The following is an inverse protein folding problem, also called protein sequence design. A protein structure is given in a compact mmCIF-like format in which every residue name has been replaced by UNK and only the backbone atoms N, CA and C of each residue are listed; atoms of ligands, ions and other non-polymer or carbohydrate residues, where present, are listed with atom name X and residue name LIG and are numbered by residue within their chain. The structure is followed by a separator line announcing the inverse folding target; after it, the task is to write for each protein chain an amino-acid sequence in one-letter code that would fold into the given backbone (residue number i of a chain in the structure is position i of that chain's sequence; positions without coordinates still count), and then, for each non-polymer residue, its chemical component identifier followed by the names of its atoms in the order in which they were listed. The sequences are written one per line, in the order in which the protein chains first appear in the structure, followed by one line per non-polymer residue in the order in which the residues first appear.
data_IF_831375538219
#
_entry.id   IF_831375538219
#
_cell.length_a   1.000
_cell.length_b   1.000
_cell.length_c   1.000
_cell.angle_alpha   90.00
_cell.angle_beta   90.00
_cell.angle_gamma   90.00
#
_symmetry.space_group_name_H-M   'P 1'
#
loop_
_entity.id
_entity.type
_entity.pdbx_description
1 polymer ?
#
# COMPACT_ATOMS: atom_id res chain seq x y z
N UNK A 1 12.06 5.83 31.19
CA UNK A 1 12.56 4.80 32.20
C UNK A 1 12.38 3.36 30.60
N UNK A 2 12.58 3.67 30.03
CA UNK A 2 12.27 2.34 29.04
C UNK A 2 13.52 0.97 28.40
N UNK A 3 14.57 1.43 29.32
CA UNK A 3 15.85 0.37 29.67
C UNK A 3 15.59 -0.99 29.49
N UNK A 4 14.61 -1.45 30.32
CA UNK A 4 14.82 -2.97 30.45
C UNK A 4 14.36 -4.09 28.91
N UNK A 5 12.93 -2.85 28.16
CA UNK A 5 12.49 -3.89 26.97
C UNK A 5 13.17 -3.73 26.00
N UNK A 6 14.55 -2.61 26.05
CA UNK A 6 15.32 -2.21 25.09
C UNK A 6 16.57 -3.56 24.78
N UNK A 7 16.90 -4.06 26.01
CA UNK A 7 18.09 -5.08 26.85
C UNK A 7 17.34 -6.01 26.06
N UNK A 8 16.20 -6.33 26.48
CA UNK A 8 15.67 -7.73 26.24
C UNK A 8 15.24 -8.17 24.71
N UNK A 9 15.50 -6.68 23.72
CA UNK A 9 14.70 -6.73 22.38
C UNK A 9 16.13 -6.85 21.45
N UNK A 10 17.17 -6.29 22.02
CA UNK A 10 18.48 -6.15 21.04
C UNK A 10 19.36 -7.79 21.97
N UNK A 11 18.91 -8.37 22.66
CA UNK A 11 19.03 -9.91 23.17
C UNK A 11 18.76 -11.09 22.35
N UNK A 12 17.25 -10.69 21.79
CA UNK A 12 16.39 -11.43 21.45
C UNK A 12 17.05 -11.56 19.73
N UNK A 13 16.97 -12.57 19.33
CA UNK A 13 16.85 -13.80 17.97
C UNK A 13 15.80 -13.46 17.10
N UNK A 14 15.54 -12.36 15.69
CA UNK A 14 14.71 -13.20 14.99
C UNK A 14 14.05 -14.05 14.44
N UNK A 15 13.26 -14.99 14.62
CA UNK A 15 12.71 -15.82 14.04
C UNK A 15 12.08 -15.55 12.79
N UNK A 16 12.61 -15.34 11.82
CA UNK A 16 12.14 -15.25 10.31
C UNK A 16 11.11 -16.17 9.71
N UNK A 17 11.93 -17.80 9.61
CA UNK A 17 10.78 -18.54 9.02
C UNK A 17 9.90 -18.75 9.86
N UNK A 18 9.75 -18.26 11.27
CA UNK A 18 8.56 -18.99 12.25
C UNK A 18 7.59 -18.00 11.82
N UNK A 19 8.12 -16.97 11.73
CA UNK A 19 6.69 -15.45 11.41
C UNK A 19 6.13 -15.92 9.83
N UNK A 20 7.39 -16.33 8.79
CA UNK A 20 6.47 -16.23 8.09
C UNK A 20 5.47 -18.04 7.44
N UNK A 21 5.80 -18.70 8.55
CA UNK A 21 4.78 -19.82 8.69
C UNK A 21 3.68 -19.32 9.58
N UNK A 22 3.35 -19.03 10.13
CA UNK A 22 2.60 -17.79 10.88
C UNK A 22 1.98 -17.44 10.18
N UNK A 23 2.21 -16.38 9.07
CA UNK A 23 1.74 -15.43 8.11
C UNK A 23 0.68 -16.62 7.39
N UNK A 24 1.25 -17.76 6.75
CA UNK A 24 1.01 -18.68 5.82
C UNK A 24 0.11 -19.60 6.75
N UNK A 25 -0.17 -19.29 7.76
CA UNK A 25 -1.58 -19.79 9.10
C UNK A 25 -2.55 -19.15 8.87
N UNK A 26 -1.87 -18.15 8.81
CA UNK A 26 -3.26 -16.69 9.00
C UNK A 26 -3.47 -16.27 7.72
N UNK A 27 -2.87 -16.59 6.86
CA UNK A 27 -3.86 -16.21 5.34
C UNK A 27 -4.85 -17.35 5.36
N UNK A 28 -4.70 -18.45 5.42
CA UNK A 28 -5.29 -19.59 5.49
C UNK A 28 -6.46 -19.78 6.56
N UNK A 29 -6.39 -18.85 8.16
CA UNK A 29 -7.23 -19.37 8.86
C UNK A 29 -7.78 -17.77 8.95
N UNK A 30 -8.01 -16.75 8.56
CA UNK A 30 -8.61 -15.31 8.30
C UNK A 30 -9.94 -15.81 8.04
N UNK A 31 -11.35 -15.10 8.53
CA UNK A 31 -11.99 -14.31 7.71
C UNK A 31 -12.64 -13.40 7.78
N UNK A 32 -11.19 -12.50 7.59
CA UNK A 32 -11.05 -11.27 7.55
C UNK A 32 -11.35 -10.79 6.26
N UNK A 33 -12.90 -9.77 5.72
CA UNK A 33 -12.64 -9.31 4.57
C UNK A 33 -11.13 -8.56 3.73
N UNK A 34 -11.43 -8.71 2.49
CA UNK A 34 -9.92 -8.09 1.82
C UNK A 34 -10.59 -6.82 1.36
N UNK A 35 -10.02 -5.62 1.24
CA UNK A 35 -10.76 -4.96 0.66
C UNK A 35 -10.79 -4.47 -0.80
N UNK A 36 -11.27 -3.40 -1.11
CA UNK A 36 -12.09 -3.90 -2.98
C UNK A 36 -11.28 -2.33 -3.39
N UNK A 37 -11.01 -2.85 -4.67
CA UNK A 37 -9.78 -1.73 -5.53
C UNK A 37 -11.20 -1.64 -6.65
N UNK A 38 -11.39 -0.81 -7.42
CA UNK A 38 -11.21 -0.31 -8.87
C UNK A 38 -10.32 -0.76 -9.83
N UNK A 39 -11.23 -1.53 -10.62
CA UNK A 39 -9.77 -1.49 -11.63
C UNK A 39 -10.58 -1.01 -12.78
N UNK A 40 -9.67 -0.59 -14.15
CA UNK A 40 -10.33 -0.60 -15.47
C UNK A 40 -10.32 -1.56 -16.36
N UNK A 41 -11.16 -2.20 -16.33
CA UNK A 41 -11.31 -3.30 -17.36
C UNK A 41 -11.69 -3.13 -19.19
N UNK A 42 -11.01 -3.72 -19.97
CA UNK A 42 -11.57 -3.39 -20.83
C UNK A 42 -12.64 -4.42 -21.37
N UNK A 43 -13.82 -4.34 -22.00
CA UNK A 43 -14.47 -4.80 -22.27
C UNK A 43 -15.07 -4.72 -23.80
N UNK A 44 -15.57 -5.25 -24.56
CA UNK A 44 -15.74 -5.71 -25.88
C UNK A 44 -16.71 -5.50 -26.10
N UNK A 45 -17.74 -4.42 -26.80
CA UNK A 45 -19.01 -4.65 -26.63
C UNK A 45 -18.93 -4.46 -28.43
N UNK A 46 -20.17 -4.89 -29.11
CA UNK A 46 -20.76 -4.57 -30.63
C UNK A 46 -21.49 -3.58 -30.35
N UNK A 47 -21.00 -2.94 -31.68
CA UNK A 47 -22.56 -1.94 -32.06
C UNK A 47 -22.79 -2.19 -33.32
N UNK A 48 -23.86 -1.73 -33.73
CA UNK A 48 -24.16 -1.50 -34.93
C UNK A 48 -23.41 -0.72 -36.11
N UNK A 49 -22.92 -0.49 -37.04
CA UNK A 49 -22.30 -0.27 -37.94
C UNK A 49 -23.24 -0.04 -39.21
N UNK A 50 -22.99 0.78 -39.85
CA UNK A 50 -24.00 1.20 -41.46
C UNK A 50 -22.92 0.90 -42.18
N UNK A 51 -23.24 -0.53 -43.28
CA UNK A 51 -21.72 -0.90 -44.24
C UNK A 51 -22.60 -0.81 -45.69
N UNK A 52 -21.85 -0.82 -46.84
CA UNK A 52 -22.34 -1.22 -48.05
C UNK A 52 -22.69 0.48 -49.01
N UNK A 53 -22.35 0.25 -50.42
CA UNK A 53 -22.86 1.26 -51.05
C UNK A 53 -24.78 1.63 -50.70
N UNK A 54 -24.67 2.94 -50.69
CA UNK A 54 -25.51 3.87 -49.96
C UNK A 54 -26.25 3.64 -48.57
N UNK A 55 -25.10 2.61 -47.42
CA UNK A 55 -25.76 2.37 -45.92
C UNK A 55 -26.66 1.38 -45.68
N UNK A 56 -26.88 0.66 -46.83
CA UNK A 56 -27.99 -0.21 -46.69
C UNK A 56 -27.96 -1.55 -46.26
N UNK A 57 -26.58 -1.91 -45.03
CA UNK A 57 -26.90 -2.80 -44.62
C UNK A 57 -25.87 -2.57 -43.38
N UNK A 58 -26.42 -3.23 -42.20
CA UNK A 58 -25.62 -3.19 -40.84
C UNK A 58 -24.39 -4.27 -40.64
N UNK A 59 -23.69 -3.87 -39.93
CA UNK A 59 -22.99 -5.14 -39.46
C UNK A 59 -22.59 -4.56 -37.88
N UNK A 60 -22.05 -5.86 -37.14
CA UNK A 60 -22.01 -5.70 -35.84
C UNK A 60 -20.26 -5.48 -35.72
N UNK A 61 -20.13 -4.48 -34.94
CA UNK A 61 -18.42 -4.09 -35.24
C UNK A 61 -18.44 -3.93 -33.65
N UNK A 62 -16.81 -4.61 -33.34
CA UNK A 62 -16.46 -4.47 -31.61
C UNK A 62 -15.70 -3.60 -31.91
N UNK A 63 -16.26 -2.94 -30.22
CA UNK A 63 -15.44 -2.07 -29.69
C UNK A 63 -14.89 -2.34 -28.58
N UNK A 64 -14.08 -1.55 -28.16
CA UNK A 64 -12.97 -1.65 -27.00
C UNK A 64 -13.80 -0.52 -25.84
N UNK A 65 -14.15 -0.66 -24.59
CA UNK A 65 -14.67 0.64 -23.57
C UNK A 65 -14.28 -0.12 -22.68
N UNK A 66 -13.11 1.07 -21.97
CA UNK A 66 -12.71 1.16 -20.73
C UNK A 66 -14.06 0.85 -20.10
N UNK A 67 -13.93 -0.26 -18.85
CA UNK A 67 -15.08 -0.12 -17.65
C UNK A 67 -14.61 -0.21 -16.17
N UNK A 68 -15.11 0.69 -15.20
CA UNK A 68 -14.39 0.53 -13.63
C UNK A 68 -15.18 -0.88 -13.56
N UNK A 69 -14.61 -1.96 -13.01
CA UNK A 69 -14.82 -3.04 -12.09
C UNK A 69 -14.66 -3.15 -10.72
N UNK A 70 -15.04 -3.27 -9.58
CA UNK A 70 -15.15 -3.51 -8.59
C UNK A 70 -14.16 -4.82 -8.33
N UNK A 71 -13.07 -4.71 -7.83
CA UNK A 71 -12.29 -6.34 -7.68
C UNK A 71 -11.79 -5.93 -6.21
N UNK A 72 -12.09 -7.71 -5.84
CA UNK A 72 -11.44 -7.53 -4.24
C UNK A 72 -9.28 -7.49 -4.24
N UNK A 73 -8.99 -7.05 -3.42
CA UNK A 73 -7.86 -6.98 -2.79
C UNK A 73 -7.47 -8.68 -3.07
N UNK A 74 -5.90 -9.25 -3.23
CA UNK A 74 -5.26 -10.53 -3.27
C UNK A 74 -4.84 -10.62 -1.56
N UNK A 75 -4.61 -9.45 -1.03
CA UNK A 75 -4.15 -9.26 0.15
C UNK A 75 -5.14 -7.99 1.60
N UNK A 76 -4.19 -9.05 2.27
CA UNK A 76 -4.68 -8.04 3.66
C UNK A 76 -3.59 -6.83 4.08
N UNK A 77 -4.08 -5.83 4.25
CA UNK A 77 -2.92 -4.49 4.53
C UNK A 77 -3.21 -4.70 6.03
N UNK A 78 -1.52 -5.02 6.69
CA UNK A 78 -1.57 -5.04 8.09
C UNK A 78 -1.16 -3.67 8.83
N UNK A 79 -0.60 -3.15 8.17
CA UNK A 79 -0.42 -1.51 8.68
C UNK A 79 0.00 -0.56 8.02
N UNK A 80 0.32 0.51 7.65
CA UNK A 80 0.74 1.30 6.55
C UNK A 80 1.51 2.49 6.90
N UNK A 81 2.72 2.84 6.76
CA UNK A 81 3.54 4.18 6.96
C UNK A 81 3.66 4.94 5.55
N UNK A 82 3.87 6.56 5.91
CA UNK A 82 3.15 7.59 5.08
C UNK A 82 4.49 8.81 4.99
N UNK A 83 4.29 8.89 4.04
CA UNK A 83 5.51 10.34 3.65
C UNK A 83 5.00 11.11 2.69
N UNK A 84 4.54 12.56 3.22
CA UNK A 84 4.17 13.47 2.38
C UNK A 84 4.85 14.56 2.46
N UNK A 85 5.04 15.09 1.14
CA UNK A 85 6.00 16.23 0.88
C UNK A 85 4.95 17.14 -0.27
N UNK A 86 4.94 18.74 0.62
CA UNK A 86 4.48 19.29 -0.80
C UNK A 86 5.76 20.81 -0.64
N UNK A 87 5.59 20.61 -2.15
CA UNK A 87 6.72 22.20 -2.03
C UNK A 87 6.18 23.53 -3.50
N UNK A 88 6.00 24.53 -2.91
CA UNK A 88 5.77 26.14 -3.26
C UNK A 88 6.93 26.26 -3.87
N UNK A 89 6.51 26.53 -5.78
CA UNK A 89 7.64 26.81 -6.64
C UNK A 89 7.10 28.04 -7.40
N UNK A 90 7.71 28.84 -8.39
CA UNK A 90 7.05 29.35 -9.14
C UNK A 90 5.73 29.45 -10.23
N UNK A 91 6.02 28.03 -10.56
CA UNK A 91 5.43 27.34 -11.50
C UNK A 91 3.88 26.97 -10.87
N UNK A 92 3.85 26.60 -9.76
CA UNK A 92 2.55 25.70 -8.48
C UNK A 92 2.74 25.17 -7.72
N UNK A 93 2.21 23.92 -6.91
CA UNK A 93 2.36 23.43 -5.61
C UNK A 93 2.28 21.88 -6.22
N UNK A 94 3.46 21.23 -5.74
CA UNK A 94 3.89 20.12 -6.14
C UNK A 94 3.40 19.05 -5.19
N UNK A 95 2.51 18.28 -4.62
CA UNK A 95 2.61 17.26 -3.52
C UNK A 95 2.62 15.90 -3.48
N UNK A 96 3.70 15.17 -3.09
CA UNK A 96 4.51 13.89 -3.63
C UNK A 96 3.63 13.06 -2.22
N UNK A 97 3.07 12.39 -2.07
CA UNK A 97 2.43 11.32 -1.15
C UNK A 97 2.96 9.99 -1.33
N UNK A 98 4.04 9.30 -0.25
CA UNK A 98 4.30 8.09 -0.49
C UNK A 98 3.91 6.85 0.58
N UNK A 99 3.01 5.80 0.51
CA UNK A 99 2.56 5.26 1.18
C UNK A 99 3.31 3.58 1.13
N UNK A 100 3.91 3.56 2.30
CA UNK A 100 4.51 2.00 2.55
C UNK A 100 3.25 1.16 3.20
N UNK A 101 2.76 0.23 2.52
CA UNK A 101 1.49 -0.84 3.17
C UNK A 101 2.35 -2.31 3.17
N UNK A 102 2.28 -2.42 4.57
CA UNK A 102 2.75 -4.20 5.02
C UNK A 102 1.89 -5.04 4.96
N UNK A 103 1.93 -5.72 3.98
CA UNK A 103 0.84 -6.48 3.16
C UNK A 103 1.18 -8.04 3.52
N UNK A 104 -0.17 -8.94 4.03
CA UNK A 104 0.10 -10.60 3.87
C UNK A 104 -1.04 -11.29 2.65
N UNK A 105 -0.56 -11.38 1.70
CA UNK A 105 -1.04 -11.93 0.68
C UNK A 105 -2.03 -13.39 0.62
N UNK A 106 -2.94 -13.49 0.06
CA UNK A 106 -4.11 -14.90 -0.39
C UNK A 106 -3.13 -16.00 0.19
N UNK A 107 -1.96 -16.48 -0.71
CA UNK A 107 -1.28 -17.22 -0.15
C UNK A 107 -0.30 -17.86 0.86
N UNK A 108 -0.13 -16.52 1.93
CA UNK A 108 0.60 -17.02 3.13
C UNK A 108 1.75 -15.86 2.52
N UNK A 109 2.57 -15.13 1.75
CA UNK A 109 3.19 -14.47 1.34
C UNK A 109 3.35 -12.79 1.98
N UNK A 110 4.65 -12.45 2.78
CA UNK A 110 4.91 -11.64 3.29
C UNK A 110 5.25 -10.62 1.80
N UNK A 111 4.58 -9.37 1.72
CA UNK A 111 5.26 -7.98 0.85
C UNK A 111 4.93 -7.10 1.49
N UNK A 112 5.74 -5.96 0.64
CA UNK A 112 5.11 -4.78 0.89
C UNK A 112 4.94 -4.23 -0.29
N UNK A 113 4.29 -3.57 -0.63
CA UNK A 113 3.26 -2.77 -1.72
C UNK A 113 3.86 -0.72 -1.15
N UNK A 114 4.70 -0.13 -1.91
CA UNK A 114 4.97 1.26 -2.30
C UNK A 114 3.96 1.90 -3.44
N UNK A 115 3.14 2.65 -2.91
CA UNK A 115 1.90 3.42 -3.63
C UNK A 115 2.72 5.11 -3.83
N UNK A 116 2.85 5.57 -4.75
CA UNK A 116 3.62 6.52 -5.02
C UNK A 116 2.45 7.66 -5.63
N UNK A 117 1.66 8.67 -5.30
CA UNK A 117 0.96 10.09 -6.05
C UNK A 117 1.62 11.05 -5.89
N UNK A 118 1.64 11.68 -7.47
CA UNK A 118 2.18 12.69 -6.63
C UNK A 118 1.08 13.72 -7.94
N UNK A 119 0.65 15.07 -7.06
CA UNK A 119 -0.24 15.99 -7.61
C UNK A 119 0.32 17.11 -7.68
N UNK A 120 0.49 17.64 -8.95
CA UNK A 120 1.16 19.15 -9.20
C UNK A 120 -0.31 20.11 -9.49
N UNK A 121 0.00 20.99 -8.66
CA UNK A 121 -1.08 21.89 -8.86
C UNK A 121 -0.34 23.51 -9.84
N UNK A 122 -0.74 23.13 -11.21
CA UNK A 122 0.15 24.69 -11.84
C UNK A 122 -0.73 26.25 -11.45
N UNK A 123 -0.14 27.10 -11.46
CA UNK A 123 -0.96 28.69 -11.79
C UNK A 123 -2.11 28.53 -12.03
N UNK A 124 -1.49 28.31 -13.86
CA UNK A 124 -2.99 28.29 -14.93
C UNK A 124 -2.85 26.89 -15.44
N UNK A 125 -3.88 26.12 -15.67
CA UNK A 125 -3.99 24.88 -16.49
C UNK A 125 -4.72 23.93 -15.34
N UNK A 126 -4.98 22.15 -15.80
CA UNK A 126 -5.67 21.19 -15.02
C UNK A 126 -4.71 21.18 -14.05
N UNK A 127 -5.33 20.30 -12.65
CA UNK A 127 -3.98 19.44 -12.03
C UNK A 127 -3.88 18.36 -12.86
N UNK A 128 -2.47 17.82 -12.43
CA UNK A 128 -1.89 16.54 -12.84
C UNK A 128 -1.37 15.56 -11.73
N UNK A 129 -1.95 14.47 -11.84
CA UNK A 129 -1.84 13.18 -10.99
C UNK A 129 -1.15 12.31 -11.80
N UNK A 130 0.16 12.31 -11.17
CA UNK A 130 0.74 10.86 -11.48
C UNK A 130 0.63 9.61 -10.27
N UNK A 131 0.37 8.36 -11.13
CA UNK A 131 0.07 7.26 -9.63
C UNK A 131 1.22 5.97 -9.90
N UNK A 132 1.85 5.89 -9.04
CA UNK A 132 2.93 5.03 -9.07
C UNK A 132 3.20 3.64 -7.80
N UNK A 133 3.07 2.50 -8.55
CA UNK A 133 3.34 1.27 -7.59
C UNK A 133 4.42 0.61 -7.52
N UNK A 134 4.97 -0.06 -6.44
CA UNK A 134 6.01 -1.23 -6.59
C UNK A 134 5.76 -2.17 -5.38
N UNK A 135 6.16 -3.19 -5.52
CA UNK A 135 5.93 -4.52 -4.74
C UNK A 135 6.78 -5.79 -4.69
N UNK A 136 7.19 -5.78 -3.59
CA UNK A 136 8.50 -6.75 -3.32
C UNK A 136 8.31 -6.96 -1.91
N UNK A 137 8.77 -9.04 -2.13
CA UNK A 137 8.79 -9.61 -0.83
C UNK A 137 9.07 -8.91 0.84
N UNK A 138 8.88 -9.32 1.06
CA UNK A 138 8.99 -8.22 2.93
C UNK A 138 10.35 -9.05 3.28
N UNK A 139 11.33 -8.66 3.87
CA UNK A 139 12.35 -9.14 4.22
C UNK A 139 12.36 -9.06 5.83
N UNK A 140 13.32 -10.03 6.48
CA UNK A 140 13.59 -9.69 7.95
C UNK A 140 13.44 -8.20 8.72
N UNK A 141 14.39 -7.59 7.88
CA UNK A 141 15.04 -6.07 8.61
C UNK A 141 13.39 -5.14 8.35
N UNK A 142 12.50 -5.32 7.27
CA UNK A 142 11.53 -4.54 7.05
C UNK A 142 10.18 -4.99 8.27
N UNK A 143 10.32 -6.58 8.21
CA UNK A 143 9.16 -6.78 9.26
C UNK A 143 9.74 -6.48 10.62
N UNK A 144 10.78 -6.34 10.86
CA UNK A 144 11.86 -5.71 12.24
C UNK A 144 11.13 -4.10 12.71
N UNK A 145 10.82 -3.42 11.58
CA UNK A 145 10.10 -1.81 11.63
C UNK A 145 9.06 -1.86 12.60
N UNK A 146 8.39 -3.20 12.49
CA UNK A 146 6.90 -2.61 12.67
C UNK A 146 7.44 -2.90 14.43
N UNK A 147 8.50 -3.39 15.14
CA UNK A 147 8.82 -3.41 16.62
C UNK A 147 8.95 -2.04 17.20
N UNK A 148 9.01 -1.04 16.95
CA UNK A 148 9.31 0.21 17.02
C UNK A 148 7.84 1.16 16.32
N UNK A 149 8.00 2.62 17.62
CA UNK A 149 6.60 3.21 17.38
C UNK A 149 7.38 3.89 16.03
N UNK A 150 6.41 4.32 15.15
CA UNK A 150 6.53 5.06 14.40
C UNK A 150 7.36 6.81 14.70
N UNK A 151 8.20 7.38 13.91
CA UNK A 151 8.92 8.68 14.54
C UNK A 151 7.67 9.52 13.40
N UNK A 152 7.04 10.45 14.10
CA UNK A 152 6.18 11.58 13.84
C UNK A 152 6.81 12.93 13.68
N UNK A 153 7.46 12.96 12.52
CA UNK A 153 7.68 14.59 11.94
C UNK A 153 6.98 15.45 11.46
N UNK A 154 7.00 16.76 11.53
CA UNK A 154 6.42 17.40 10.28
C UNK A 154 7.24 18.86 10.58
N UNK A 155 7.61 19.47 8.99
CA UNK A 155 8.05 20.41 8.91
C UNK A 155 6.95 21.08 7.87
N UNK A 156 6.79 22.72 8.28
CA UNK A 156 6.50 23.65 7.35
C UNK A 156 7.62 24.71 7.06
N UNK A 157 6.61 24.80 6.02
CA UNK A 157 7.56 26.20 4.99
C UNK A 157 7.67 26.04 3.38
N UNK A 158 8.56 26.63 2.78
CA UNK A 158 8.26 26.42 1.22
C UNK A 158 8.21 24.78 1.11
N UNK A 159 9.03 24.01 1.65
CA UNK A 159 8.85 22.70 1.37
C UNK A 159 8.36 22.25 3.04
N UNK A 160 7.27 21.82 2.96
CA UNK A 160 6.56 21.25 4.23
C UNK A 160 6.64 19.21 4.02
N UNK A 161 6.70 18.54 5.47
CA UNK A 161 6.61 17.40 4.84
C UNK A 161 6.43 16.65 6.55
N UNK A 162 5.90 16.10 5.98
CA UNK A 162 4.70 15.48 6.85
C UNK A 162 4.67 13.65 7.21
N UNK A 163 5.43 13.13 8.16
CA UNK A 163 5.53 12.14 7.77
C UNK A 163 5.21 10.82 9.35
N UNK A 164 5.73 9.65 9.20
CA UNK A 164 5.12 8.56 9.98
C UNK A 164 6.59 7.15 9.55
N UNK A 165 7.02 7.40 8.72
CA UNK A 165 7.46 6.38 7.40
C UNK A 165 8.68 5.53 8.55
N UNK A 166 9.68 6.81 9.24
CA UNK A 166 10.64 6.01 9.80
C UNK A 166 10.69 5.57 11.54
N UNK A 167 11.20 4.52 11.53
CA UNK A 167 10.52 3.71 13.24
C UNK A 167 11.97 4.82 14.04
N UNK A 168 10.80 5.15 15.26
CA UNK A 168 11.75 5.67 16.43
C UNK A 168 12.38 4.67 17.25
N UNK A 169 13.73 4.73 16.90
CA UNK A 169 15.08 3.35 16.94
C UNK A 169 15.35 3.74 18.45
N UNK A 170 14.72 4.99 19.08
CA UNK A 170 14.41 4.91 21.09
C UNK A 170 13.44 4.48 21.23
N UNK A 171 12.38 4.21 20.81
CA UNK A 171 11.41 3.81 21.52
C UNK A 171 10.59 2.39 20.56
N UNK A 172 11.45 1.20 21.60
CA UNK A 172 10.96 -0.33 21.03
C UNK A 172 9.48 -0.37 21.87
N UNK A 173 8.59 -0.88 20.99
CA UNK A 173 7.24 -1.36 21.42
C UNK A 173 7.14 -2.81 22.24
N UNK A 174 8.31 -3.34 21.88
CA UNK A 174 7.99 -5.20 22.20
C UNK A 174 9.47 -5.47 22.74
N UNK A 175 9.76 -6.14 23.53
CA UNK A 175 10.92 -7.01 23.62
C UNK A 175 11.98 -8.26 23.67
N UNK A 176 10.94 -8.57 22.06
CA UNK A 176 11.43 -9.04 21.46
C UNK A 176 11.21 -8.70 19.93
N UNK A 177 12.09 -9.07 18.95
CA UNK A 177 12.31 -9.19 17.47
C UNK A 177 11.08 -9.90 16.79
N UNK A 178 10.16 -9.80 16.03
CA UNK A 178 9.09 -9.84 15.25
C UNK A 178 7.73 -10.01 15.91
N UNK A 179 7.87 -9.50 17.16
CA UNK A 179 6.73 -9.12 17.86
C UNK A 179 5.28 -8.23 17.23
N UNK A 180 5.89 -7.35 16.21
CA UNK A 180 4.75 -6.51 15.91
C UNK A 180 4.60 -6.51 14.86
N UNK A 181 4.67 -7.78 14.04
CA UNK A 181 4.51 -8.43 12.84
C UNK A 181 3.33 -9.66 13.18
N UNK A 182 4.07 -10.13 14.16
CA UNK A 182 3.51 -11.18 15.28
C UNK A 182 1.93 -10.76 15.44
N UNK A 183 2.12 -9.61 15.89
CA UNK A 183 0.84 -9.01 16.77
C UNK A 183 -0.14 -8.55 15.81
N UNK A 184 0.72 -7.85 14.74
CA UNK A 184 -0.24 -7.20 13.03
C UNK A 184 -1.33 -8.82 12.80
N UNK A 185 -0.31 -10.29 12.21
CA UNK A 185 -0.90 -10.98 12.15
C UNK A 185 -1.95 -11.65 12.87
N UNK A 186 -2.01 -11.83 14.21
CA UNK A 186 -2.66 -11.89 15.38
C UNK A 186 -4.05 -11.01 15.38
N UNK A 187 -3.32 -9.58 15.15
CA UNK A 187 -4.75 -9.01 14.58
C UNK A 187 -6.00 -9.30 13.41
N UNK A 188 -5.28 -9.50 12.36
CA UNK A 188 -5.70 -9.96 10.82
C UNK A 188 -6.93 -11.24 11.56
N UNK A 189 -6.13 -11.96 12.34
CA UNK A 189 -7.19 -13.50 12.44
C UNK A 189 -8.28 -13.18 13.22
N UNK A 190 -8.01 -12.26 14.06
CA UNK A 190 -9.34 -12.22 15.36
C UNK A 190 -9.95 -11.07 14.45
N UNK A 191 -9.81 -10.38 13.62
CA UNK A 191 -11.14 -9.00 13.03
C UNK A 191 -11.88 -10.37 12.05
N UNK A 192 -13.10 -9.74 12.59
CA UNK A 192 -14.45 -10.96 12.61
C UNK A 192 -15.70 -9.75 11.46
#
# INVERSE_FOLDING_TARGET
MSIPKRKQYDQSQPNWKRLQQYAARVARETKAPREMTTVTAQETRTREERAGLFRRSTRLVPYTVNTSKKQQLDYWKLTSRYWIRSEKNSYGEEIRRDVTNYCLHADGHLFILNESTEEVFPKQGPMIITQDSSRYGMTEAEALVLDFEPKFYSSTGRISVETNRDPDRSKVKYHAKGMGLSLALKALLERR
#
